data_IF_162783747458
#
_entry.id   IF_162783747458
#
_cell.length_a   1.000
_cell.length_b   1.000
_cell.length_c   1.000
_cell.angle_alpha   90.00
_cell.angle_beta   90.00
_cell.angle_gamma   90.00
#
_symmetry.space_group_name_H-M   'P 1'
#
loop_
_entity.id
_entity.type
_entity.pdbx_description
1 polymer ?
#
# COMPACT_ATOMS: atom_id res chain seq x y z
N UNK A 1 6.79 -25.27 4.20
CA UNK A 1 5.62 -24.77 2.70
C UNK A 1 4.30 -24.91 3.74
N UNK A 2 4.34 -25.78 4.72
CA UNK A 2 2.82 -25.69 5.78
C UNK A 2 2.67 -24.36 5.88
N UNK A 3 3.53 -23.52 6.86
CA UNK A 3 3.69 -22.16 7.03
C UNK A 3 3.03 -21.72 6.18
N UNK A 4 3.66 -21.14 4.87
CA UNK A 4 3.12 -20.06 3.90
C UNK A 4 1.98 -20.74 3.76
N UNK A 5 1.10 -22.08 3.59
CA UNK A 5 -0.02 -22.31 3.18
C UNK A 5 -1.26 -21.84 4.28
N UNK A 6 -1.08 -22.40 5.57
CA UNK A 6 -1.62 -21.31 6.89
C UNK A 6 -1.76 -20.05 6.90
N UNK A 7 -0.24 -19.22 6.50
CA UNK A 7 -0.45 -17.89 6.43
C UNK A 7 -1.08 -17.35 5.06
N UNK A 8 -1.17 -18.13 4.24
CA UNK A 8 -2.24 -17.30 2.50
C UNK A 8 -3.46 -18.01 3.12
N UNK A 9 -4.22 -18.89 3.38
CA UNK A 9 -5.62 -19.33 3.69
C UNK A 9 -5.99 -18.09 4.95
N UNK A 10 -5.47 -17.61 5.54
CA UNK A 10 -5.98 -16.74 6.62
C UNK A 10 -5.91 -15.14 6.25
N UNK A 11 -5.53 -15.03 5.08
CA UNK A 11 -5.32 -13.59 4.39
C UNK A 11 -6.25 -13.98 3.28
N UNK A 12 -6.89 -14.84 2.62
CA UNK A 12 -7.35 -15.61 1.46
C UNK A 12 -8.71 -14.41 0.98
N UNK A 13 -9.22 -14.05 2.39
CA UNK A 13 -10.36 -12.80 2.22
C UNK A 13 -9.70 -11.16 1.59
N UNK A 14 -8.55 -11.38 1.52
CA UNK A 14 -7.84 -10.21 0.72
C UNK A 14 -7.39 -10.22 -0.64
N UNK A 15 -7.96 -11.20 -1.30
CA UNK A 15 -6.46 -11.57 -2.83
C UNK A 15 -7.56 -13.23 -2.52
N UNK A 16 -8.61 -13.48 -3.34
CA UNK A 16 -9.23 -14.55 -3.44
C UNK A 16 -9.36 -15.18 -5.11
N UNK A 17 -8.59 -14.34 -5.86
CA UNK A 17 -8.59 -14.62 -7.38
C UNK A 17 -7.35 -15.58 -7.32
N UNK A 18 -6.45 -15.62 -6.83
CA UNK A 18 -4.84 -16.59 -6.83
C UNK A 18 -4.11 -16.50 -5.93
N UNK A 19 -3.72 -17.81 -5.71
CA UNK A 19 -2.77 -17.79 -4.54
C UNK A 19 -1.37 -18.52 -4.76
N UNK A 20 -0.24 -18.10 -4.57
CA UNK A 20 0.97 -18.74 -4.55
C UNK A 20 2.50 -18.40 -3.90
N UNK A 21 2.97 -19.42 -3.57
CA UNK A 21 4.31 -19.12 -2.83
C UNK A 21 5.48 -19.75 -3.65
N UNK A 22 6.95 -18.43 -3.09
CA UNK A 22 7.84 -19.13 -3.42
C UNK A 22 8.85 -19.39 -2.08
N UNK A 23 9.37 -20.66 -2.00
CA UNK A 23 10.29 -21.02 -1.14
C UNK A 23 11.72 -21.55 -1.38
N UNK A 24 12.95 -20.88 -0.66
CA UNK A 24 13.97 -21.56 -1.23
C UNK A 24 15.05 -22.14 -0.10
N UNK A 25 14.08 -22.99 1.52
CA UNK A 25 15.48 -23.54 2.27
C UNK A 25 15.12 -22.22 3.51
N UNK A 26 15.71 -20.72 3.24
CA UNK A 26 15.33 -19.84 4.14
C UNK A 26 15.21 -19.12 4.19
N UNK A 27 14.05 -18.35 3.09
CA UNK A 27 13.40 -17.52 2.39
C UNK A 27 11.99 -17.71 2.13
N UNK A 28 11.08 -17.35 2.55
CA UNK A 28 9.81 -17.99 2.10
C UNK A 28 8.57 -16.76 1.72
N UNK A 29 8.13 -16.60 0.40
CA UNK A 29 7.49 -15.67 0.03
C UNK A 29 6.23 -16.07 -0.32
N UNK A 30 5.04 -15.42 -0.15
CA UNK A 30 3.84 -15.62 -0.50
C UNK A 30 2.61 -14.35 -0.84
N UNK A 31 1.82 -14.94 -1.55
CA UNK A 31 0.75 -13.86 -2.05
C UNK A 31 -0.57 -14.20 -2.28
N UNK A 32 -1.69 -13.51 -1.73
CA UNK A 32 -3.12 -13.51 -2.38
C UNK A 32 -3.19 -12.62 -2.97
N UNK A 33 -3.78 -12.78 -4.03
CA UNK A 33 -4.16 -11.56 -5.78
C UNK A 33 -5.22 -10.99 -5.75
N UNK A 34 -5.59 -10.21 -5.38
CA UNK A 34 -6.85 -9.87 -5.70
C UNK A 34 -6.54 -8.75 -7.25
N UNK A 35 -7.08 -9.47 -8.35
CA UNK A 35 -6.63 -8.27 -9.78
C UNK A 35 -7.11 -7.35 -9.99
N UNK A 36 -6.51 -6.14 -9.94
CA UNK A 36 -6.86 -4.86 -10.47
C UNK A 36 -6.32 -4.69 -11.83
N UNK A 37 -5.19 -4.57 -11.81
CA UNK A 37 -4.13 -4.47 -13.10
C UNK A 37 -3.71 -6.00 -13.37
N UNK A 38 -3.78 -6.05 -14.96
CA UNK A 38 -3.25 -7.21 -15.87
C UNK A 38 -4.45 -8.09 -14.90
N UNK A 39 -5.74 -8.70 -15.53
CA UNK A 39 -6.40 -9.88 -15.08
C UNK A 39 -6.40 -11.14 -15.41
N UNK A 40 -5.30 -11.49 -16.43
CA UNK A 40 -4.34 -12.48 -16.74
C UNK A 40 -3.22 -13.03 -15.87
N UNK A 41 -3.23 -14.12 -16.06
CA UNK A 41 -1.75 -15.28 -15.18
C UNK A 41 -0.60 -14.56 -15.23
N UNK A 42 -0.07 -13.41 -16.05
CA UNK A 42 1.19 -12.72 -15.86
C UNK A 42 1.30 -11.66 -14.63
N UNK A 43 0.07 -11.32 -14.18
CA UNK A 43 0.49 -10.50 -13.27
C UNK A 43 0.28 -11.48 -11.59
N UNK A 44 0.32 -12.64 -11.48
CA UNK A 44 0.38 -13.17 -10.71
C UNK A 44 1.85 -13.18 -9.80
N UNK A 45 1.92 -13.36 -8.56
CA UNK A 45 3.13 -13.31 -7.84
C UNK A 45 2.63 -14.45 -6.75
N UNK A 46 4.43 -14.43 -6.14
CA UNK A 46 5.53 -13.61 -6.61
C UNK A 46 6.34 -13.74 -7.82
N UNK A 47 6.44 -12.66 -7.97
CA UNK A 47 7.24 -12.39 -9.47
C UNK A 47 8.52 -12.72 -9.45
N UNK A 48 9.20 -13.94 -10.30
CA UNK A 48 10.43 -14.17 -10.42
C UNK A 48 11.11 -14.06 -11.18
N UNK A 49 12.38 -14.01 -11.60
CA UNK A 49 13.63 -14.65 -12.26
C UNK A 49 14.52 -15.40 -11.91
N UNK A 50 15.66 -15.56 -12.04
CA UNK A 50 16.67 -16.56 -11.69
C UNK A 50 17.72 -15.80 -10.67
N UNK A 51 17.45 -14.70 -10.23
CA UNK A 51 18.11 -13.69 -9.42
C UNK A 51 17.22 -13.02 -8.33
N UNK A 52 15.56 -12.73 -8.88
CA UNK A 52 14.86 -11.78 -8.29
C UNK A 52 13.65 -12.63 -7.40
N UNK A 53 13.10 -12.20 -6.64
CA UNK A 53 11.45 -12.64 -6.28
C UNK A 53 11.02 -11.20 -5.31
N UNK A 54 9.83 -11.02 -6.11
CA UNK A 54 9.18 -9.96 -5.60
C UNK A 54 7.48 -10.57 -4.99
N UNK A 55 6.96 -10.15 -3.91
CA UNK A 55 5.71 -10.18 -3.47
C UNK A 55 5.14 -8.42 -3.26
N UNK A 56 4.25 -8.02 -3.84
CA UNK A 56 4.01 -6.61 -3.77
C UNK A 56 2.31 -6.54 -3.35
N UNK A 57 1.75 -5.87 -2.41
CA UNK A 57 0.59 -5.57 -2.20
C UNK A 57 0.55 -3.59 -2.25
N UNK A 58 -0.38 -3.42 -3.56
CA UNK A 58 -0.20 -1.87 -3.85
C UNK A 58 -0.89 -1.92 -5.26
N UNK A 59 -0.54 -0.30 -5.51
CA UNK A 59 -0.45 0.27 -6.61
C UNK A 59 0.04 1.27 -7.29
N UNK A 60 0.75 1.31 -8.05
CA UNK A 60 2.12 2.32 -8.38
C UNK A 60 0.87 2.96 -9.34
N UNK A 61 0.95 4.44 -8.78
CA UNK A 61 -0.09 5.09 -10.06
C UNK A 61 0.28 5.78 -11.65
N UNK A 62 1.85 5.96 -11.75
CA UNK A 62 3.14 6.09 -11.99
C UNK A 62 3.23 5.13 -12.87
N UNK A 63 3.10 3.99 -13.12
CA UNK A 63 3.67 2.76 -13.42
C UNK A 63 4.08 3.06 -15.30
N UNK A 64 3.39 3.32 -15.82
CA UNK A 64 3.55 4.00 -17.17
C UNK A 64 4.02 4.67 -17.71
N UNK A 65 4.47 5.68 -16.82
CA UNK A 65 5.52 6.78 -17.04
C UNK A 65 6.98 5.84 -16.79
N UNK A 66 6.86 5.05 -15.69
CA UNK A 66 8.58 4.20 -15.48
C UNK A 66 8.50 3.51 -16.45
N UNK A 67 7.45 2.65 -17.00
CA UNK A 67 7.93 1.65 -17.89
C UNK A 67 8.83 2.57 -19.02
N UNK A 68 8.28 3.82 -19.38
CA UNK A 68 8.81 4.68 -20.56
C UNK A 68 10.06 4.85 -19.84
N UNK A 69 11.16 4.95 -18.98
CA UNK A 69 11.95 5.56 -18.53
C UNK A 69 13.10 3.62 -18.82
N UNK A 70 12.29 2.55 -19.01
CA UNK A 70 13.11 1.34 -19.05
C UNK A 70 12.65 0.86 -20.42
N UNK A 71 13.07 1.66 -21.44
CA UNK A 71 12.55 1.27 -22.83
C UNK A 71 13.03 -0.17 -23.36
N UNK A 72 14.19 -0.57 -23.03
CA UNK A 72 14.99 -1.59 -23.24
C UNK A 72 14.00 -3.00 -22.54
N UNK A 73 13.52 -2.78 -21.26
CA UNK A 73 12.81 -4.29 -20.92
C UNK A 73 11.76 -4.67 -22.09
N UNK A 74 11.67 -5.92 -21.96
CA UNK A 74 10.38 -6.63 -22.45
C UNK A 74 9.77 -7.23 -21.27
N UNK A 75 8.44 -6.48 -21.52
CA UNK A 75 7.23 -6.40 -20.40
C UNK A 75 6.43 -7.89 -21.27
N UNK A 76 6.14 -8.69 -20.16
CA UNK A 76 5.29 -9.48 -20.52
C UNK A 76 3.95 -10.00 -20.15
N UNK A 77 3.41 -8.48 -19.23
CA UNK A 77 2.35 -8.06 -18.57
C UNK A 77 2.07 -6.84 -18.94
N UNK A 78 0.77 -6.26 -18.10
CA UNK A 78 0.90 -4.79 -18.20
C UNK A 78 0.40 -4.31 -16.79
N UNK A 79 0.74 -5.04 -15.95
CA UNK A 79 0.51 -5.12 -14.14
C UNK A 79 1.92 -3.86 -13.70
N UNK A 80 1.59 -2.91 -13.04
CA UNK A 80 2.35 -2.58 -12.16
C UNK A 80 3.87 -2.86 -11.81
N UNK A 81 2.71 -4.27 -11.20
CA UNK A 81 3.93 -5.35 -10.20
C UNK A 81 5.09 -5.85 -11.09
N UNK A 82 5.46 -5.73 -11.98
CA UNK A 82 6.63 -5.92 -13.26
C UNK A 82 7.09 -4.46 -14.14
N UNK A 83 6.65 -3.34 -13.70
CA UNK A 83 7.24 -2.20 -13.46
C UNK A 83 8.49 -2.06 -12.38
N UNK A 84 7.34 -2.17 -11.53
CA UNK A 84 8.25 -2.31 -10.50
C UNK A 84 9.02 -3.04 -9.92
N UNK A 85 9.10 -4.37 -10.14
CA UNK A 85 10.22 -5.54 -10.06
C UNK A 85 11.45 -4.93 -11.55
N UNK A 86 10.91 -4.39 -12.62
CA UNK A 86 12.10 -3.92 -13.49
C UNK A 86 12.80 -2.65 -12.77
N UNK A 87 12.09 -1.72 -11.91
CA UNK A 87 12.74 -0.26 -11.74
C UNK A 87 13.81 -1.00 -10.17
N UNK A 88 13.26 -1.79 -9.73
CA UNK A 88 14.35 -2.16 -8.65
C UNK A 88 15.34 -3.05 -9.27
N UNK A 89 15.42 -4.02 -10.09
CA UNK A 89 16.31 -4.08 -10.86
C UNK A 89 17.23 -3.69 -11.14
N UNK A 90 16.96 -2.47 -11.96
CA UNK A 90 17.87 -1.48 -12.86
C UNK A 90 18.21 -0.52 -12.01
N UNK A 91 17.23 -0.12 -10.94
CA UNK A 91 17.50 1.00 -9.98
C UNK A 91 18.08 1.00 -9.11
N UNK A 92 17.86 -0.09 -8.20
CA UNK A 92 18.01 -0.61 -7.05
C UNK A 92 16.95 0.06 -6.17
N UNK A 93 16.80 -0.20 -4.84
CA UNK A 93 15.48 0.26 -3.68
C UNK A 93 15.78 2.03 -3.49
N UNK A 94 17.15 2.83 -3.22
CA UNK A 94 16.71 4.00 -3.10
C UNK A 94 16.07 5.02 -4.38
N UNK A 95 16.52 4.51 -5.34
CA UNK A 95 16.22 4.89 -6.63
C UNK A 95 14.74 4.74 -6.92
N UNK A 96 14.44 3.68 -6.86
CA UNK A 96 13.10 3.41 -7.49
C UNK A 96 12.00 3.84 -6.14
N UNK A 97 12.06 4.02 -4.45
CA UNK A 97 11.75 4.46 -3.59
C UNK A 97 11.57 6.19 -4.28
N UNK A 98 12.65 6.94 -4.57
CA UNK A 98 12.44 8.37 -5.09
C UNK A 98 11.53 8.82 -6.25
N UNK A 99 10.60 7.68 -7.38
CA UNK A 99 10.43 8.02 -8.17
C UNK A 99 9.14 7.41 -8.18
N UNK A 100 8.73 6.14 -7.84
CA UNK A 100 7.46 5.67 -7.59
C UNK A 100 6.24 6.57 -6.75
N UNK A 101 5.22 6.89 -7.52
CA UNK A 101 4.29 6.92 -6.55
C UNK A 101 3.02 6.30 -6.47
N UNK A 102 2.78 6.28 -5.53
CA UNK A 102 1.46 5.11 -5.45
C UNK A 102 1.14 4.36 -3.60
N UNK A 103 0.70 3.33 -3.42
CA UNK A 103 0.30 3.00 -2.35
C UNK A 103 0.79 1.54 -1.97
N UNK A 104 2.46 1.40 -1.48
CA UNK A 104 2.80 -0.11 -1.09
C UNK A 104 3.48 -0.79 -0.03
N UNK A 105 3.06 -2.12 -0.34
CA UNK A 105 4.07 -2.64 0.95
C UNK A 105 4.56 -3.96 -0.22
N UNK A 106 5.86 -4.14 -0.03
CA UNK A 106 6.49 -4.83 -0.86
C UNK A 106 7.61 -5.85 -0.47
N UNK A 107 8.06 -6.70 -0.52
CA UNK A 107 9.23 -7.45 -0.37
C UNK A 107 9.78 -8.19 -1.69
N UNK A 108 11.07 -7.64 -1.82
CA UNK A 108 12.18 -7.98 -3.02
C UNK A 108 13.20 -8.70 -2.25
N UNK A 109 13.77 -9.83 -2.73
CA UNK A 109 14.56 -10.85 -2.72
C UNK A 109 15.90 -10.78 -3.67
N UNK A 110 16.79 -10.52 -3.13
CA UNK A 110 17.95 -10.74 -4.50
C UNK A 110 18.32 -12.33 -3.81
N UNK A 111 18.10 -13.31 -4.71
CA UNK A 111 18.99 -14.35 -4.08
C UNK A 111 20.55 -14.77 -4.59
N UNK A 112 20.78 -14.05 -5.27
CA UNK A 112 22.33 -13.96 -4.92
C UNK A 112 23.35 -13.22 -3.81
N UNK A 113 22.71 -12.00 -3.34
CA UNK A 113 22.81 -11.29 -2.08
C UNK A 113 22.84 -12.14 -1.36
N UNK A 114 21.70 -13.08 -1.38
CA UNK A 114 20.91 -13.44 0.14
C UNK A 114 20.05 -12.09 0.66
N UNK A 115 19.88 -11.41 0.09
CA UNK A 115 19.37 -9.71 1.01
C UNK A 115 17.91 -10.14 0.54
N UNK A 116 16.88 -9.73 1.77
CA UNK A 116 15.70 -9.21 1.51
C UNK A 116 15.57 -7.67 1.75
N UNK A 117 14.58 -7.13 1.47
CA UNK A 117 13.75 -5.47 1.59
C UNK A 117 12.71 -5.59 1.52
N UNK A 118 12.17 -5.26 3.08
CA UNK A 118 10.92 -4.79 3.05
C UNK A 118 10.34 -3.45 3.21
N UNK A 119 9.20 -2.83 2.03
CA UNK A 119 9.40 -1.61 1.98
C UNK A 119 7.71 -1.57 2.13
N UNK A 120 7.27 0.43 3.21
CA UNK A 120 5.92 0.45 2.77
C UNK A 120 6.10 2.11 2.23
N UNK A 121 4.97 2.25 1.50
CA UNK A 121 4.59 3.75 1.14
C UNK A 121 5.06 4.81 1.91
N UNK A 122 5.12 5.79 1.48
CA UNK A 122 5.15 7.44 1.96
C UNK A 122 4.37 7.49 3.51
N UNK A 123 3.42 7.08 3.16
CA UNK A 123 1.87 7.64 3.89
C UNK A 123 1.98 6.40 4.60
N UNK A 124 2.01 4.95 4.58
CA UNK A 124 1.56 4.18 4.79
C UNK A 124 -0.05 3.64 5.03
N UNK A 125 -0.50 3.76 3.69
CA UNK A 125 -2.08 3.05 3.35
C UNK A 125 -1.80 1.74 3.03
N UNK A 126 -0.93 1.30 2.80
CA UNK A 126 -0.85 -0.42 2.19
C UNK A 126 -0.06 -1.03 4.12
N UNK A 127 -0.86 -1.62 4.73
CA UNK A 127 -0.43 -2.46 6.08
C UNK A 127 0.89 -3.58 5.76
N UNK A 128 1.72 -3.52 6.57
CA UNK A 128 2.89 -4.32 6.88
C UNK A 128 3.86 -4.68 8.16
N UNK A 129 3.17 -5.35 8.89
CA UNK A 129 4.04 -6.19 9.71
C UNK A 129 5.19 -6.59 9.66
N UNK A 130 5.79 -6.65 10.99
CA UNK A 130 6.78 -7.49 10.82
C UNK A 130 7.60 -7.66 12.24
N UNK A 131 8.63 -8.64 12.49
CA UNK A 131 8.74 -8.97 13.93
C UNK A 131 9.86 -10.02 13.54
N UNK A 132 10.34 -10.41 14.76
CA UNK A 132 11.82 -11.41 14.63
C UNK A 132 10.98 -12.17 16.03
N UNK A 133 11.14 -13.78 16.03
CA UNK A 133 10.26 -14.34 16.96
C UNK A 133 11.81 -14.66 17.44
N UNK A 134 11.77 -15.68 18.74
CA UNK A 134 12.44 -15.98 19.76
C UNK A 134 13.40 -16.81 19.06
N UNK A 135 13.53 -17.99 17.97
CA UNK A 135 14.04 -18.64 16.90
C UNK A 135 14.84 -17.69 16.12
N UNK A 136 14.94 -16.22 16.23
CA UNK A 136 15.47 -15.45 15.36
C UNK A 136 14.79 -15.38 14.25
N UNK A 137 13.60 -15.85 13.89
CA UNK A 137 12.93 -16.18 12.54
C UNK A 137 12.52 -14.67 12.37
N UNK A 138 12.74 -13.79 11.03
CA UNK A 138 11.75 -12.82 10.50
C UNK A 138 10.52 -13.25 10.03
N UNK A 139 9.47 -12.61 10.24
CA UNK A 139 8.14 -12.74 10.06
C UNK A 139 7.45 -11.02 9.49
N UNK A 140 7.12 -11.07 8.15
CA UNK A 140 6.33 -9.92 7.74
C UNK A 140 5.32 -10.79 7.33
N UNK A 141 3.97 -9.98 7.38
CA UNK A 141 2.51 -9.97 6.66
C UNK A 141 1.96 -8.42 6.04
N UNK A 142 0.50 -8.57 5.74
CA UNK A 142 0.30 -7.43 5.85
C UNK A 142 -1.42 -7.63 6.57
N UNK A 143 -1.49 -8.52 7.86
CA UNK A 143 -2.22 -8.67 9.08
C UNK A 143 -1.57 -9.59 10.07
N UNK A 144 -1.52 -9.28 10.91
CA UNK A 144 -1.14 -10.01 12.30
C UNK A 144 -1.54 -11.18 12.62
N UNK A 145 -2.52 -11.55 12.13
CA UNK A 145 -3.27 -12.49 12.46
C UNK A 145 -2.46 -13.90 11.73
N UNK A 146 -1.79 -13.32 10.94
CA UNK A 146 -1.30 -14.76 9.93
C UNK A 146 0.19 -15.22 10.58
N UNK A 147 0.65 -14.23 10.78
CA UNK A 147 2.15 -14.14 11.48
C UNK A 147 1.85 -15.00 13.20
N UNK A 148 1.15 -14.29 13.89
CA UNK A 148 0.59 -14.94 15.14
C UNK A 148 0.14 -16.40 15.34
N UNK A 149 -0.78 -17.08 14.24
CA UNK A 149 -0.83 -18.03 13.86
C UNK A 149 0.00 -19.16 13.18
N UNK A 150 1.26 -19.01 13.09
CA UNK A 150 2.66 -19.70 12.86
C UNK A 150 3.60 -19.37 13.17
N UNK A 151 4.06 -18.67 14.76
CA UNK A 151 5.38 -18.07 15.21
C UNK A 151 4.50 -17.31 16.80
N UNK A 152 5.93 -17.81 17.65
CA UNK A 152 5.17 -17.56 18.94
C UNK A 152 5.36 -15.93 19.43
N UNK A 153 4.71 -15.24 19.90
CA UNK A 153 4.85 -13.61 19.87
C UNK A 153 3.73 -13.51 21.56
N UNK A 154 4.33 -13.24 22.57
CA UNK A 154 4.11 -12.81 23.40
C UNK A 154 3.08 -11.25 23.60
N UNK A 155 1.90 -11.73 24.41
CA UNK A 155 1.31 -10.50 24.59
C UNK A 155 1.73 -9.20 25.36
N UNK A 156 1.95 -8.13 24.62
CA UNK A 156 1.73 -6.70 25.19
C UNK A 156 0.77 -5.92 26.26
N UNK A 157 1.29 -7.04 27.21
CA UNK A 157 -0.31 -6.39 28.29
C UNK A 157 -0.38 -4.59 28.75
N UNK A 158 1.42 -4.36 28.92
CA UNK A 158 1.23 -2.68 29.17
C UNK A 158 0.63 -2.57 27.86
N UNK A 159 1.22 -2.37 26.70
CA UNK A 159 0.61 -1.53 25.76
C UNK A 159 -1.05 -2.02 25.55
N UNK A 160 -1.71 -3.21 25.39
CA UNK A 160 -2.77 -3.24 25.42
C UNK A 160 -3.64 -2.49 26.43
N UNK A 161 -3.10 -2.43 28.07
CA UNK A 161 -3.64 -1.85 28.49
C UNK A 161 -3.53 -0.19 28.12
N UNK A 162 -2.61 0.14 28.05
CA UNK A 162 -2.80 1.55 27.80
C UNK A 162 -3.52 2.35 26.51
N UNK A 163 -3.14 0.86 25.64
CA UNK A 163 -4.30 1.44 24.33
C UNK A 163 -5.82 1.53 24.55
N UNK A 164 -6.69 0.52 25.77
CA UNK A 164 -7.84 0.52 25.73
C UNK A 164 -8.18 1.94 26.71
N UNK A 165 -7.35 2.15 27.60
CA UNK A 165 -7.68 3.49 28.47
C UNK A 165 -7.95 4.91 27.11
N UNK A 166 -6.45 5.25 26.90
CA UNK A 166 -6.09 6.48 26.61
C UNK A 166 -6.45 6.60 25.07
N UNK A 167 -6.65 5.45 24.65
CA UNK A 167 -6.74 5.66 22.61
C UNK A 167 -4.89 5.22 22.42
N UNK A 168 -5.19 5.52 21.12
CA UNK A 168 -3.77 5.01 20.59
C UNK A 168 -2.85 6.26 20.63
N UNK A 169 -1.80 6.01 21.51
CA UNK A 169 -0.74 7.17 22.33
C UNK A 169 0.29 7.12 20.53
N UNK A 170 0.68 8.57 20.57
CA UNK A 170 1.21 8.71 19.51
C UNK A 170 2.98 7.99 19.65
N UNK A 171 3.67 7.61 20.88
CA UNK A 171 4.85 6.83 20.90
C UNK A 171 4.43 5.61 20.72
N UNK A 172 3.06 4.67 20.65
CA UNK A 172 2.96 3.45 20.42
C UNK A 172 2.54 3.62 18.70
N UNK A 173 2.83 4.12 18.27
CA UNK A 173 1.75 4.36 16.43
C UNK A 173 2.51 3.02 15.63
N UNK A 174 3.77 2.40 16.12
CA UNK A 174 4.24 1.41 15.00
C UNK A 174 4.20 0.25 16.32
N UNK A 175 4.05 0.22 17.44
CA UNK A 175 3.59 -1.22 18.00
C UNK A 175 2.46 -2.07 17.86
N UNK A 176 2.10 -3.52 17.93
CA UNK A 176 1.17 -3.81 18.28
C UNK A 176 0.81 -4.35 19.26
N UNK A 177 -0.08 -5.40 19.28
CA UNK A 177 -0.41 -5.90 20.88
C UNK A 177 0.24 -6.85 21.61
N UNK A 178 1.22 -7.77 20.56
CA UNK A 178 2.59 -8.45 20.99
C UNK A 178 3.77 -7.43 20.92
N UNK A 179 4.45 -8.43 21.87
CA UNK A 179 5.62 -7.68 21.89
C UNK A 179 7.05 -8.25 20.81
N UNK A 180 8.28 -7.26 20.40
CA UNK A 180 8.72 -7.63 19.40
C UNK A 180 7.74 -7.52 17.51
N UNK A 181 6.48 -7.80 18.04
CA UNK A 181 5.66 -7.51 16.55
C UNK A 181 5.47 -5.92 16.06
N UNK A 182 5.26 -5.53 15.04
CA UNK A 182 5.68 -3.91 14.77
C UNK A 182 4.77 -3.59 13.09
N UNK A 183 4.08 -2.79 13.26
CA UNK A 183 3.70 -1.75 11.75
C UNK A 183 4.99 -0.96 11.63
N UNK A 184 5.73 -1.39 10.07
CA UNK A 184 6.08 -0.91 9.51
C UNK A 184 6.28 0.84 9.34
N UNK A 185 7.20 1.90 9.85
CA UNK A 185 6.71 2.85 9.73
C UNK A 185 6.05 3.52 7.82
N UNK A 186 5.67 4.37 8.00
CA UNK A 186 5.66 5.23 7.08
C UNK A 186 6.38 5.42 6.32
N UNK A 187 7.05 5.26 5.06
CA UNK A 187 7.95 6.15 4.66
C UNK A 187 9.39 5.53 4.86
N UNK A 188 9.42 4.27 4.87
CA UNK A 188 10.54 3.29 5.86
C UNK A 188 10.46 2.02 4.76
N UNK A 189 11.80 1.43 4.71
CA UNK A 189 12.21 0.02 4.59
C UNK A 189 13.18 -0.47 5.36
N UNK A 190 12.93 -1.96 5.24
CA UNK A 190 13.78 -2.48 6.12
C UNK A 190 15.03 -3.18 5.00
N UNK A 191 16.43 -3.62 5.55
CA UNK A 191 17.40 -4.33 4.74
C UNK A 191 17.59 -5.24 5.80
N UNK A 192 17.31 -6.28 5.01
CA UNK A 192 17.90 -7.73 6.10
C UNK A 192 19.11 -8.55 5.01
N UNK A 193 20.03 -9.18 5.85
CA UNK A 193 20.94 -9.73 5.18
C UNK A 193 21.83 -10.48 6.29
N UNK A 194 23.12 -11.32 5.79
CA UNK A 194 23.86 -11.85 7.13
C UNK A 194 24.47 -11.02 8.21
N UNK A 195 24.49 -9.71 8.15
CA UNK A 195 24.90 -8.46 8.77
C UNK A 195 23.39 -8.41 9.93
N UNK A 196 22.55 -8.74 9.46
CA UNK A 196 21.28 -8.34 10.67
C UNK A 196 19.91 -7.30 10.32
N UNK A 197 19.28 -6.97 10.65
CA UNK A 197 18.32 -6.05 10.12
C UNK A 197 18.78 -4.79 10.15
N UNK A 198 18.71 -3.46 9.18
CA UNK A 198 18.97 -2.42 9.23
C UNK A 198 17.53 -1.49 8.48
N UNK A 199 16.88 -0.51 9.86
CA UNK A 199 15.32 0.08 9.06
C UNK A 199 15.90 1.54 8.73
N UNK A 200 15.76 1.71 7.45
CA UNK A 200 15.90 2.83 6.63
C UNK A 200 14.73 3.89 6.57
N UNK A 201 14.23 5.15 7.00
CA UNK A 201 13.71 5.68 6.21
C UNK A 201 13.91 6.73 5.25
N UNK A 202 12.99 6.84 4.04
CA UNK A 202 13.42 7.09 2.75
C UNK A 202 12.65 8.15 2.40
N UNK A 203 11.47 8.46 3.67
CA UNK A 203 10.25 10.01 3.12
C UNK A 203 10.28 10.20 4.67
N UNK A 204 10.03 11.63 4.47
CA UNK A 204 9.41 11.88 5.97
C UNK A 204 8.60 13.14 5.31
N UNK A 205 7.12 13.39 5.89
CA UNK A 205 6.43 14.58 5.04
C UNK A 205 7.14 15.36 5.24
N UNK A 206 7.34 16.04 6.50
CA UNK A 206 7.87 16.86 7.42
C UNK A 206 9.15 17.62 6.50
N UNK A 207 9.46 16.91 6.05
CA UNK A 207 11.40 17.48 4.93
C UNK A 207 10.75 17.85 3.62
N UNK A 208 9.22 17.81 3.32
CA UNK A 208 8.73 18.27 2.15
C UNK A 208 8.34 19.89 2.25
N UNK A 209 7.81 20.15 3.39
CA UNK A 209 8.12 21.68 4.06
C UNK A 209 8.88 22.74 3.39
N UNK A 210 8.57 23.99 3.02
CA UNK A 210 9.77 24.28 1.84
C UNK A 210 9.32 26.16 2.26
N UNK A 211 10.19 26.54 2.71
CA UNK A 211 9.80 28.00 3.59
C UNK A 211 9.42 29.27 1.98
N UNK A 212 10.30 28.37 0.98
CA UNK A 212 10.30 29.41 -0.40
C UNK A 212 8.49 29.00 -0.90
N UNK A 213 8.30 28.09 -1.00
CA UNK A 213 6.74 27.44 -1.61
C UNK A 213 5.81 28.04 -0.60
N UNK A 214 5.80 27.58 0.60
CA UNK A 214 5.08 27.89 1.63
C UNK A 214 5.06 29.72 1.48
N UNK A 215 6.11 30.84 1.35
CA UNK A 215 6.21 32.01 1.01
C UNK A 215 5.62 32.48 -0.30
N UNK A 216 5.58 31.51 -1.33
CA UNK A 216 4.80 31.88 -2.54
C UNK A 216 3.27 31.72 -2.39
N UNK A 217 2.83 30.93 -1.73
CA UNK A 217 1.64 30.55 -1.54
C UNK A 217 0.88 31.41 -1.58
N UNK A 218 1.30 32.06 -0.27
CA UNK A 218 1.00 33.02 1.01
C UNK A 218 0.82 34.37 0.22
N UNK A 219 1.61 34.44 -1.25
CA UNK A 219 1.29 35.45 -1.88
C UNK A 219 0.14 35.67 -3.23
N UNK A 220 -0.41 34.69 -3.20
CA UNK A 220 -1.73 34.24 -4.43
C UNK A 220 -2.78 34.50 -3.32
N UNK A 221 -3.90 34.81 -4.52
CA UNK A 221 -5.17 35.48 -3.78
C UNK A 221 -5.95 33.61 -3.68
N UNK A 222 -7.04 33.46 -2.51
CA UNK A 222 -7.22 32.49 -2.28
C UNK A 222 -8.07 31.87 -4.06
N UNK A 223 -8.40 32.66 -4.61
CA UNK A 223 -8.99 31.85 -5.88
C UNK A 223 -7.42 30.98 -6.65
N UNK A 224 -6.56 31.94 -7.28
CA UNK A 224 -4.98 31.22 -7.68
C UNK A 224 -4.86 29.51 -6.82
N UNK A 225 -4.71 29.84 -5.20
CA UNK A 225 -4.90 28.79 -4.33
C UNK A 225 -5.53 27.84 -5.08
N UNK A 226 -6.93 27.96 -4.78
CA UNK A 226 -8.00 26.88 -5.35
C UNK A 226 -7.91 26.26 -6.25
N UNK A 227 -7.62 27.20 -7.74
CA UNK A 227 -7.29 26.46 -9.06
C UNK A 227 -6.16 25.65 -8.98
N UNK A 228 -5.05 25.72 -8.53
CA UNK A 228 -4.03 25.04 -8.19
C UNK A 228 -4.14 23.82 -7.30
N UNK A 229 -4.93 23.90 -6.21
CA UNK A 229 -5.52 22.62 -5.30
C UNK A 229 -6.36 21.65 -6.29
N UNK A 230 -7.08 22.20 -6.81
CA UNK A 230 -8.41 21.93 -8.06
C UNK A 230 -7.51 20.76 -8.89
N UNK A 231 -6.57 21.29 -9.88
CA UNK A 231 -5.73 20.58 -10.55
C UNK A 231 -4.50 19.46 -10.17
N UNK A 232 -4.46 19.65 -8.99
CA UNK A 232 -3.34 18.99 -8.03
C UNK A 232 -4.33 17.71 -7.34
N UNK A 233 -5.38 18.15 -7.39
CA UNK A 233 -6.30 16.91 -6.76
C UNK A 233 -7.29 16.51 -7.83
N UNK A 234 -7.50 16.77 -8.73
CA UNK A 234 -7.82 16.30 -10.08
C UNK A 234 -7.49 15.21 -10.82
N UNK A 235 -5.94 15.54 -10.68
CA UNK A 235 -4.77 14.63 -11.78
C UNK A 235 -4.76 13.26 -10.68
N UNK A 236 -4.53 13.56 -8.83
CA UNK A 236 -4.51 12.85 -8.18
C UNK A 236 -5.53 11.54 -8.34
N UNK A 237 -6.43 12.09 -7.69
CA UNK A 237 -8.13 11.25 -8.27
C UNK A 237 -8.05 10.63 -9.36
N UNK A 238 -7.86 10.76 -10.56
CA UNK A 238 -7.33 10.19 -12.20
C UNK A 238 -6.36 9.09 -12.03
N UNK A 239 -5.35 9.65 -11.51
CA UNK A 239 -4.51 8.44 -11.61
C UNK A 239 -4.66 7.33 -10.46
N UNK A 240 -5.76 7.49 -9.55
CA UNK A 240 -6.54 6.24 -8.49
C UNK A 240 -7.62 5.77 -9.40
N UNK A 241 -7.70 5.99 -10.50
CA UNK A 241 -9.05 5.70 -11.31
C UNK A 241 -8.34 4.26 -12.64
N UNK A 242 -6.91 4.35 -12.61
CA UNK A 242 -6.36 3.16 -13.09
C UNK A 242 -6.68 1.92 -12.86
N UNK A 243 -7.61 1.07 -13.38
CA UNK A 243 -8.35 -0.33 -13.53
C UNK A 243 -8.09 -1.15 -14.18
N UNK A 244 -8.18 -2.18 -14.35
CA UNK A 244 -9.00 -3.17 -15.26
C UNK A 244 -10.01 -3.52 -14.81
N UNK A 245 -10.20 -3.68 -13.51
CA UNK A 245 -11.36 -4.06 -12.83
C UNK A 245 -12.77 -3.27 -12.62
N UNK A 246 -14.08 -3.17 -12.56
CA UNK A 246 -14.94 -2.32 -12.58
C UNK A 246 -14.67 -1.52 -11.11
N UNK A 247 -14.63 -0.70 -11.01
CA UNK A 247 -14.58 0.46 -9.67
C UNK A 247 -16.13 1.28 -9.33
N UNK A 248 -15.25 1.59 -7.90
CA UNK A 248 -16.77 2.55 -7.48
C UNK A 248 -16.10 3.07 -6.45
N UNK A 249 -17.27 4.34 -6.15
CA UNK A 249 -16.78 4.86 -5.44
C UNK A 249 -17.78 4.70 -3.44
N UNK A 250 -16.86 4.66 -2.08
CA UNK A 250 -18.11 5.00 -0.81
C UNK A 250 -17.75 6.21 -0.72
N UNK A 251 -19.41 6.65 -0.30
CA UNK A 251 -19.94 8.38 -0.62
C UNK A 251 -20.70 8.44 0.70
N UNK A 252 -20.64 9.49 1.65
CA UNK A 252 -20.97 9.48 3.07
C UNK A 252 -21.52 10.59 2.98
N UNK A 253 -22.19 11.35 1.58
CA UNK A 253 -22.26 12.38 1.59
C UNK A 253 -21.77 13.61 2.23
N UNK A 254 -20.45 13.38 3.25
CA UNK A 254 -19.86 14.41 3.26
C UNK A 254 -18.51 15.06 2.13
N UNK A 255 -18.11 16.72 2.30
CA UNK A 255 -17.71 16.96 1.59
C UNK A 255 -16.55 16.45 1.38
N UNK A 256 -15.37 15.38 1.50
CA UNK A 256 -14.17 15.08 0.71
C UNK A 256 -14.72 14.05 0.17
N UNK A 257 -15.30 12.76 0.48
CA UNK A 257 -16.65 12.07 -0.26
C UNK A 257 -16.99 12.33 -1.51
N UNK A 258 -17.91 13.39 -1.72
CA UNK A 258 -18.83 13.76 -2.43
C UNK A 258 -17.58 14.49 -3.71
N UNK A 259 -16.55 15.58 -3.24
CA UNK A 259 -15.45 15.98 -3.84
C UNK A 259 -14.35 14.76 -4.97
N UNK A 260 -14.38 13.68 -4.00
CA UNK A 260 -13.72 12.74 -5.16
C UNK A 260 -14.79 11.85 -5.94
N UNK A 261 -16.20 12.04 -5.58
CA UNK A 261 -17.07 11.25 -6.83
C UNK A 261 -17.18 12.41 -7.54
N UNK A 262 -17.56 12.98 -7.20
CA UNK A 262 -17.39 14.08 -8.67
C UNK A 262 -16.26 14.24 -9.66
N UNK A 263 -15.21 14.10 -9.34
CA UNK A 263 -14.26 14.59 -9.46
C UNK A 263 -13.89 13.03 -10.65
N UNK A 264 -13.97 11.85 -9.76
CA UNK A 264 -14.08 10.58 -10.65
C UNK A 264 -14.96 10.02 -11.41
N UNK A 265 -16.27 11.06 -11.15
CA UNK A 265 -17.37 10.71 -12.47
C UNK A 265 -17.31 11.82 -13.38
N UNK A 266 -16.31 12.93 -13.60
CA UNK A 266 -15.93 13.39 -14.64
C UNK A 266 -15.06 12.07 -15.76
N UNK A 267 -13.95 11.68 -15.37
CA UNK A 267 -13.08 10.59 -15.35
C UNK A 267 -13.90 9.35 -16.13
N UNK A 268 -14.92 8.71 -14.88
CA UNK A 268 -15.57 7.34 -15.69
C UNK A 268 -16.70 7.98 -15.17
N UNK A 269 -17.60 7.82 -16.35
CA UNK A 269 -19.09 7.72 -16.18
C UNK A 269 -19.67 6.39 -15.78
N UNK A 270 -19.44 5.39 -16.09
CA UNK A 270 -19.21 4.12 -15.47
C UNK A 270 -19.65 4.02 -14.05
N UNK A 271 -19.06 4.87 -13.15
CA UNK A 271 -18.87 4.54 -12.03
C UNK A 271 -20.17 4.41 -11.16
N UNK A 272 -19.78 3.62 -10.01
CA UNK A 272 -20.40 2.91 -8.95
C UNK A 272 -20.62 3.72 -7.82
N UNK A 273 -21.74 4.15 -6.96
CA UNK A 273 -21.34 4.81 -5.72
C UNK A 273 -21.89 3.49 -4.88
N UNK A 274 -21.36 3.77 -3.72
CA UNK A 274 -21.44 2.53 -2.31
C UNK A 274 -21.81 3.79 -1.51
N UNK A 275 -22.76 3.30 -0.51
CA UNK A 275 -22.88 3.89 0.86
C UNK A 275 -23.41 3.31 2.15
N UNK A 276 -23.11 2.97 3.19
CA UNK A 276 -23.27 2.11 4.23
C UNK A 276 -24.92 3.29 4.61
N UNK A 277 -26.01 2.21 4.52
CA UNK A 277 -26.87 3.04 5.27
C UNK A 277 -26.85 1.98 6.63
N UNK A 278 -26.76 3.61 7.63
CA UNK A 278 -27.11 2.92 9.18
C UNK A 278 -28.09 3.45 9.49
N UNK A 279 -28.98 2.25 9.92
CA UNK A 279 -30.09 2.84 10.45
C UNK A 279 -30.40 3.90 11.99
N UNK A 280 -31.09 5.15 12.19
CA UNK A 280 -30.77 5.49 13.15
C UNK A 280 -30.85 7.52 12.75
N UNK A 281 -30.44 8.14 13.88
CA UNK A 281 -29.96 9.74 14.12
C UNK A 281 -28.84 10.18 12.87
N UNK A 282 -27.96 9.11 13.06
CA UNK A 282 -27.08 9.37 12.33
C UNK A 282 -26.52 8.64 10.78
N UNK A 283 -27.69 8.66 10.23
CA UNK A 283 -27.93 7.73 8.82
C UNK A 283 -27.24 9.03 7.76
N UNK A 284 -26.23 8.82 6.90
CA UNK A 284 -25.68 10.09 6.12
C UNK A 284 -26.34 9.29 5.23
N UNK A 285 -26.70 8.27 4.56
CA UNK A 285 -27.38 8.03 3.48
C UNK A 285 -28.51 9.20 2.89
N UNK A 286 -29.02 9.91 3.36
CA UNK A 286 -29.86 10.77 2.64
C UNK A 286 -29.01 11.93 2.15
N UNK A 287 -27.93 12.45 2.48
CA UNK A 287 -26.71 13.58 1.91
C UNK A 287 -26.03 12.75 0.67
N UNK A 288 -25.47 11.13 0.69
CA UNK A 288 -25.17 10.17 -0.32
C UNK A 288 -25.76 10.45 -1.53
N UNK A 289 -27.48 10.07 -1.24
CA UNK A 289 -28.26 10.19 -2.54
C UNK A 289 -28.92 11.25 -2.64
N UNK A 290 -28.82 12.04 -2.17
CA UNK A 290 -28.39 13.59 -2.63
C UNK A 290 -27.64 13.91 -3.66
N UNK A 291 -26.07 13.45 -3.56
CA UNK A 291 -24.87 13.51 -4.16
C UNK A 291 -25.18 12.19 -5.48
N UNK A 292 -25.66 11.76 -4.95
CA UNK A 292 -26.30 10.40 -6.26
C UNK A 292 -27.16 10.76 -7.41
N UNK A 293 -28.11 11.57 -7.17
CA UNK A 293 -28.95 12.32 -7.69
C UNK A 293 -28.14 13.44 -8.81
N UNK A 294 -27.64 14.46 -7.96
CA UNK A 294 -26.62 15.13 -8.79
C UNK A 294 -25.98 14.70 -9.80
N UNK A 295 -25.05 13.41 -9.41
CA UNK A 295 -24.05 12.78 -10.39
C UNK A 295 -25.17 12.25 -11.33
N UNK A 296 -26.63 11.67 -11.66
CA UNK A 296 -26.60 11.74 -12.53
C UNK A 296 -26.98 9.17 -12.14
N UNK A 297 -26.27 9.69 -10.75
CA UNK A 297 -26.30 8.00 -10.33
C UNK A 297 -27.49 7.34 -9.54
#
# INVERSE_FOLDING_TARGET
>A
KDVLTKMLGLQNHRGPDYCSSYYNGSIGLAHNRLSLLDLSSNGNQPFNNERYSLVYNGEIYNYLELKKELPHEKYVSSSDTEVLFNCLKHWGIAKTLSKISGMFAFAWYDKKLDQLIIARDKIGIKPLFYGVDGEKTLWFSSEVKAIISVADFAVDDIHMLFSSVSGINEKSKHKTMWKNLFHLSPGHYIEINKKGLNKIQYYNLTDSVNETEYNRLNKLSINEVTHEFESIFADSVKRHLASDASMGVFVSGGVDSSLIASVANEYQKDLKLFTANILGKHSEFADAKVLANHLGK
#
